data_IF_400545738072
#
_entry.id   IF_400545738072
#
_cell.length_a   1.000
_cell.length_b   1.000
_cell.length_c   1.000
_cell.angle_alpha   90.00
_cell.angle_beta   90.00
_cell.angle_gamma   90.00
#
_symmetry.space_group_name_H-M   'P 1'
#
loop_
_entity.id
_entity.type
_entity.pdbx_description
1 polymer ?
#
# COMPACT_ATOMS: atom_id res chain seq x y z
N UNK A 1 -0.71 13.03 10.43
CA UNK A 1 0.73 12.37 10.81
C UNK A 1 0.81 11.07 10.03
N UNK A 2 -0.14 10.58 10.02
CA UNK A 2 -0.12 9.44 9.05
C UNK A 2 0.07 9.65 7.35
N UNK A 3 -0.80 10.95 7.07
CA UNK A 3 -1.36 10.82 5.70
C UNK A 3 0.20 11.42 5.44
N UNK A 4 0.77 12.74 5.92
CA UNK A 4 2.28 12.88 5.67
C UNK A 4 3.37 11.44 5.83
N UNK A 5 3.04 10.62 6.97
CA UNK A 5 3.99 9.72 6.13
C UNK A 5 3.99 8.97 5.12
N UNK A 6 2.71 8.64 5.35
CA UNK A 6 2.80 7.69 3.70
C UNK A 6 2.67 8.73 2.75
N UNK A 7 3.20 9.82 2.65
CA UNK A 7 3.40 10.94 1.05
C UNK A 7 4.97 10.36 1.04
N UNK A 8 5.78 10.60 2.58
CA UNK A 8 7.20 10.75 2.76
C UNK A 8 7.94 9.27 2.10
N UNK A 9 6.98 8.19 2.73
CA UNK A 9 7.33 6.67 2.64
C UNK A 9 7.01 6.39 1.18
N UNK A 10 6.26 6.97 0.29
CA UNK A 10 5.82 6.42 -0.83
C UNK A 10 7.10 7.52 -1.85
N UNK A 11 7.25 8.49 -1.52
CA UNK A 11 8.07 9.12 -2.30
C UNK A 11 9.40 8.72 -2.16
N UNK A 12 10.17 8.05 -1.02
CA UNK A 12 11.63 7.53 -0.91
C UNK A 12 11.25 6.08 -1.38
N UNK A 13 10.10 5.39 -1.42
CA UNK A 13 10.04 4.10 -1.97
C UNK A 13 9.99 3.65 -3.50
N UNK A 14 8.95 4.22 -3.74
CA UNK A 14 8.37 4.27 -4.89
C UNK A 14 8.22 5.17 -5.86
N UNK A 15 8.39 6.40 -4.95
CA UNK A 15 8.79 7.66 -6.17
C UNK A 15 10.08 8.37 -6.36
N UNK A 16 9.62 9.57 -6.80
CA UNK A 16 10.71 10.57 -7.42
C UNK A 16 12.53 10.58 -6.23
N UNK A 17 12.32 10.49 -5.51
CA UNK A 17 13.46 10.40 -4.56
C UNK A 17 14.12 8.30 -4.02
N UNK A 18 13.01 7.54 -4.96
CA UNK A 18 13.62 6.12 -4.49
C UNK A 18 15.43 5.86 -5.15
N UNK A 19 16.37 6.87 -5.42
CA UNK A 19 17.75 6.54 -5.79
C UNK A 19 18.24 7.47 -4.98
N UNK A 20 17.50 8.26 -3.52
CA UNK A 20 18.20 9.39 -2.53
C UNK A 20 18.86 8.12 -1.91
N UNK A 21 19.87 8.63 -1.03
CA UNK A 21 20.84 8.03 -0.40
C UNK A 21 19.81 7.45 0.92
N UNK A 22 20.14 5.77 1.69
CA UNK A 22 19.10 5.59 2.50
C UNK A 22 18.99 6.49 3.99
N UNK A 23 20.00 6.91 4.43
CA UNK A 23 20.28 8.14 5.32
C UNK A 23 19.40 9.25 5.46
N UNK A 24 19.07 9.66 4.15
CA UNK A 24 18.70 10.95 3.77
C UNK A 24 16.82 10.52 3.48
N UNK A 25 16.59 9.24 3.50
CA UNK A 25 15.65 8.67 3.84
C UNK A 25 14.84 8.76 4.87
N UNK A 26 15.64 8.14 5.61
CA UNK A 26 15.58 7.69 7.14
C UNK A 26 15.23 9.51 7.73
N UNK A 27 16.30 10.12 7.66
CA UNK A 27 16.20 11.28 8.49
C UNK A 27 14.82 12.00 7.79
N UNK A 28 14.08 12.08 6.39
CA UNK A 28 12.91 12.81 6.34
C UNK A 28 12.03 11.91 7.06
N UNK A 29 12.02 11.13 7.58
CA UNK A 29 11.32 10.06 7.73
C UNK A 29 11.02 10.29 9.17
N UNK A 30 12.28 10.33 10.02
CA UNK A 30 12.25 10.87 11.42
C UNK A 30 12.00 12.20 11.77
N UNK A 31 11.90 13.19 10.81
CA UNK A 31 11.09 14.34 10.53
C UNK A 31 9.45 14.17 10.84
N UNK A 32 9.01 13.78 10.34
CA UNK A 32 7.80 13.02 10.74
C UNK A 32 7.15 12.63 11.78
N UNK A 33 8.14 11.71 12.22
CA UNK A 33 7.54 10.54 13.61
C UNK A 33 8.92 9.63 13.43
N UNK A 34 9.47 9.55 14.89
CA UNK A 34 10.27 8.64 15.47
C UNK A 34 9.46 6.96 16.00
N UNK A 35 8.37 7.60 16.22
CA UNK A 35 7.61 6.88 16.67
C UNK A 35 7.55 5.24 16.37
N UNK A 36 8.20 4.02 17.01
CA UNK A 36 7.98 3.08 15.99
C UNK A 36 6.58 2.02 16.04
N UNK A 37 5.64 2.63 16.68
CA UNK A 37 4.19 1.42 16.61
C UNK A 37 3.72 2.20 15.17
N UNK A 38 3.74 3.86 14.61
CA UNK A 38 2.95 4.81 13.69
C UNK A 38 4.10 4.05 12.51
N UNK A 39 5.30 4.06 12.72
CA UNK A 39 6.21 3.13 11.60
C UNK A 39 5.46 2.22 11.33
N UNK A 40 5.43 0.99 12.13
CA UNK A 40 4.84 0.20 12.01
C UNK A 40 3.66 -0.44 11.44
N UNK A 41 2.69 0.36 11.83
CA UNK A 41 1.68 0.93 10.85
C UNK A 41 1.48 0.71 9.42
N UNK A 42 2.39 1.79 9.20
CA UNK A 42 2.60 2.24 8.10
C UNK A 42 3.25 1.42 7.50
N UNK A 43 4.31 0.24 7.61
CA UNK A 43 4.69 -0.68 7.37
C UNK A 43 3.87 -1.83 7.25
N UNK A 44 2.91 -2.33 7.44
CA UNK A 44 1.61 -2.88 7.81
C UNK A 44 1.25 -2.84 6.48
N UNK A 45 0.69 -1.54 6.33
CA UNK A 45 0.14 -1.27 5.10
C UNK A 45 0.71 -1.60 3.62
N UNK A 46 2.00 -1.28 3.63
CA UNK A 46 3.24 -1.25 2.43
C UNK A 46 3.09 -2.98 2.43
N UNK A 47 3.30 -3.44 3.73
CA UNK A 47 3.62 -4.82 3.72
C UNK A 47 1.91 -5.87 3.33
N UNK A 48 0.91 -5.36 3.44
CA UNK A 48 -0.49 -5.55 2.37
C UNK A 48 -0.50 -5.97 1.03
N UNK A 49 0.37 -4.63 0.65
CA UNK A 49 0.16 -4.45 -0.94
C UNK A 49 0.67 -6.08 -1.65
N UNK A 50 -0.12 -6.56 -2.24
CA UNK A 50 -0.13 -7.74 -3.18
C UNK A 50 0.59 -7.88 -4.50
N UNK A 51 0.88 -6.58 -4.28
CA UNK A 51 1.73 -6.62 -6.05
C UNK A 51 3.47 -6.24 -5.87
N UNK A 52 3.60 -6.20 -4.54
CA UNK A 52 5.17 -6.11 -4.11
C UNK A 52 6.10 -5.15 -4.57
N UNK A 53 5.21 -4.08 -5.28
CA UNK A 53 5.37 -2.96 -5.37
C UNK A 53 6.52 -2.20 -3.92
N UNK A 54 5.83 -1.70 -2.75
CA UNK A 54 5.63 -1.23 -1.62
C UNK A 54 7.00 -2.25 -1.12
N UNK A 55 7.76 -3.03 -1.66
CA UNK A 55 8.84 -3.49 -0.55
C UNK A 55 9.92 -2.65 -0.53
N UNK A 56 10.51 -1.55 -1.17
CA UNK A 56 11.73 -0.71 -1.01
C UNK A 56 10.59 -0.10 0.43
N UNK A 57 9.76 0.89 0.16
CA UNK A 57 9.08 1.11 1.27
C UNK A 57 8.77 0.26 3.10
N UNK A 58 8.36 -1.18 2.91
CA UNK A 58 8.91 -1.49 4.17
C UNK A 58 10.16 -1.67 4.46
N UNK A 59 11.27 -1.85 3.93
CA UNK A 59 12.83 -1.88 4.15
C UNK A 59 13.39 -0.54 4.79
N UNK A 60 12.61 0.58 4.24
CA UNK A 60 12.99 2.21 4.46
C UNK A 60 12.76 2.18 5.67
N UNK A 61 11.05 1.87 5.99
CA UNK A 61 10.68 1.66 7.41
C UNK A 61 11.34 0.79 9.10
N UNK A 62 11.76 -0.16 7.79
CA UNK A 62 12.07 -1.66 8.95
C UNK A 62 13.52 -0.34 9.43
N UNK A 63 14.09 -0.41 8.79
CA UNK A 63 15.35 0.95 8.82
C UNK A 63 15.43 2.49 10.00
N UNK A 64 14.27 2.50 9.73
CA UNK A 64 14.12 3.67 10.66
C UNK A 64 13.66 3.51 11.42
N UNK A 65 13.60 2.12 12.00
CA UNK A 65 13.06 1.87 13.51
C UNK A 65 11.40 1.27 13.63
N UNK A 66 10.90 0.35 12.59
CA UNK A 66 9.63 0.55 12.71
C UNK A 66 9.29 -1.26 13.59
N UNK A 67 8.18 -0.99 14.58
CA UNK A 67 7.91 -2.48 14.99
C UNK A 67 7.68 -3.21 13.90
N UNK A 68 8.22 -3.68 13.44
CA UNK A 68 7.68 -5.27 12.42
C UNK A 68 6.80 -6.11 12.85
N UNK A 69 6.37 -6.31 14.38
CA UNK A 69 5.19 -7.13 14.85
C UNK A 69 3.71 -6.38 14.50
N UNK A 70 3.71 -4.77 15.08
CA UNK A 70 2.98 -4.00 15.08
C UNK A 70 2.71 -4.42 13.14
N UNK A 71 3.52 -4.26 12.27
CA UNK A 71 3.52 -4.33 11.02
C UNK A 71 3.00 -4.96 10.27
N UNK A 72 3.53 -6.84 10.71
CA UNK A 72 2.97 -8.23 10.15
C UNK A 72 1.46 -7.96 10.85
N UNK A 73 0.90 -7.59 12.17
CA UNK A 73 -0.42 -7.66 12.87
C UNK A 73 -0.94 -6.93 11.72
N UNK A 74 -0.80 -5.19 11.34
CA UNK A 74 -1.39 -4.70 10.79
C UNK A 74 -1.60 -5.30 9.05
N UNK A 75 -0.72 -5.64 8.83
CA UNK A 75 -0.96 -6.36 7.30
C UNK A 75 -1.93 -6.91 7.03
N UNK A 76 -2.51 -8.52 8.46
CA UNK A 76 -3.37 -8.59 8.43
C UNK A 76 -4.39 -8.26 8.32
N UNK A 77 -4.89 -7.42 8.97
CA UNK A 77 -5.67 -6.93 9.35
C UNK A 77 -6.21 -5.65 7.76
N UNK A 78 -5.02 -5.22 7.41
CA UNK A 78 -5.72 -4.43 6.17
C UNK A 78 -5.85 -5.38 4.65
N UNK A 79 -5.02 -6.73 4.81
CA UNK A 79 -5.83 -7.44 3.97
C UNK A 79 -7.36 -8.31 3.93
N UNK A 80 -7.32 -8.32 5.37
CA UNK A 80 -8.75 -8.60 5.65
C UNK A 80 -9.73 -7.99 5.27
N UNK A 81 -9.42 -6.70 5.46
CA UNK A 81 -10.50 -5.49 5.59
C UNK A 81 -10.72 -5.30 3.64
N UNK A 82 -9.17 -5.26 2.45
CA UNK A 82 -9.34 -5.33 1.24
C UNK A 82 -10.48 -6.38 0.75
N UNK A 83 -9.79 -7.74 1.20
CA UNK A 83 -10.57 -8.82 1.05
C UNK A 83 -12.23 -9.33 0.99
N UNK A 84 -12.59 -8.14 2.35
CA UNK A 84 -13.73 -8.40 2.93
C UNK A 84 -14.61 -7.20 1.60
N UNK A 85 -14.03 -5.76 1.55
CA UNK A 85 -14.11 -4.81 0.78
C UNK A 85 -13.78 -5.19 -0.99
N UNK A 86 -13.36 -5.90 -1.14
CA UNK A 86 -13.41 -6.94 -2.97
C UNK A 86 -14.71 -7.76 -3.15
N UNK A 87 -14.89 -8.39 -1.64
CA UNK A 87 -16.10 -9.50 -1.79
C UNK A 87 -17.34 -8.82 -1.54
N UNK A 88 -17.00 -7.27 -0.80
CA UNK A 88 -18.39 -6.35 -0.69
C UNK A 88 -18.79 -5.39 -1.97
N UNK A 89 -17.62 -5.41 -3.04
CA UNK A 89 -18.07 -4.52 -4.52
C UNK A 89 -17.92 -5.33 -5.36
N UNK A 90 -17.21 -6.12 -5.54
CA UNK A 90 -16.94 -7.29 -6.49
C UNK A 90 -18.46 -7.05 -7.02
N UNK A 91 -18.71 -6.22 -8.61
CA UNK A 91 -20.03 -6.28 -9.16
C UNK A 91 -20.70 -6.99 -9.20
N UNK A 92 -21.90 -7.34 -9.04
CA UNK A 92 -22.93 -8.05 -9.61
C UNK A 92 -22.71 -8.69 -11.20
N UNK A 93 -23.05 -9.89 -11.54
CA UNK A 93 -23.02 -9.95 -13.02
C UNK A 93 -24.36 -9.74 -14.13
N UNK A 94 -23.41 -8.24 -14.57
CA UNK A 94 -24.29 -7.60 -15.60
C UNK A 94 -23.36 -6.73 -16.47
N UNK A 95 -22.57 -7.45 -17.06
CA UNK A 95 -22.70 -7.17 -18.38
C UNK A 95 -22.18 -8.02 -19.70
N UNK A 96 -22.77 -9.19 -19.77
CA UNK A 96 -22.19 -10.61 -20.67
C UNK A 96 -23.68 -10.47 -21.79
N UNK A 97 -24.31 -9.81 -21.66
CA UNK A 97 -25.79 -10.11 -22.11
C UNK A 97 -26.07 -8.90 -23.16
N UNK A 98 -24.94 -8.00 -23.65
CA UNK A 98 -25.52 -6.63 -23.93
C UNK A 98 -24.47 -6.41 -25.15
N UNK A 99 -23.69 -7.45 -25.30
CA UNK A 99 -22.54 -7.71 -26.31
C UNK A 99 -22.95 -8.44 -27.53
N UNK A 100 -23.94 -9.47 -26.97
CA UNK A 100 -24.34 -10.02 -28.12
C UNK A 100 -25.46 -9.76 -29.33
N UNK A 101 -25.83 -8.43 -28.45
CA UNK A 101 -27.25 -7.77 -29.73
C UNK A 101 -26.92 -6.91 -30.29
N UNK A 102 -25.39 -6.88 -30.34
CA UNK A 102 -24.70 -6.00 -31.48
C UNK A 102 -24.17 -6.57 -32.73
N UNK A 103 -24.14 -7.99 -32.79
CA UNK A 103 -23.90 -8.87 -34.24
C UNK A 103 -24.70 -9.47 -34.78
N UNK A 104 -25.87 -9.52 -33.93
CA UNK A 104 -26.68 -10.04 -34.81
C UNK A 104 -27.73 -9.22 -35.20
N UNK A 105 -27.77 -7.83 -35.98
CA UNK A 105 -28.45 -7.16 -36.47
C UNK A 105 -28.23 -6.61 -38.03
N UNK A 106 -26.84 -7.20 -38.46
CA UNK A 106 -26.04 -6.90 -39.93
C UNK A 106 -26.18 -8.18 -40.94
N UNK A 107 -27.08 -9.34 -40.83
CA UNK A 107 -27.34 -10.31 -41.75
C UNK A 107 -28.57 -10.26 -42.55
#
# INVERSE_FOLDING_TARGET
MLAALCAVAGRYGIGEDRHAPRAEAIAAVHEVTTDPWLLGIEAGVAMADSTGISGPTVRLLEAAGADMRVAAGHAVEVRGLVHRWVKAHALPPYDQGLYRSVTARDH
#
